data_IF_298610545094
#
_entry.id   IF_298610545094
#
_cell.length_a   1.000
_cell.length_b   1.000
_cell.length_c   1.000
_cell.angle_alpha   90.00
_cell.angle_beta   90.00
_cell.angle_gamma   90.00
#
_symmetry.space_group_name_H-M   'P 1'
#
loop_
_entity.id
_entity.type
_entity.pdbx_description
1 polymer ?
#
# COMPACT_ATOMS: atom_id res chain seq x y z
N UNK A 1 -7.06 -1.05 -21.85
CA UNK A 1 -5.62 -0.77 -21.76
C UNK A 1 -6.44 0.38 -20.71
N UNK A 2 -5.89 0.14 -19.20
CA UNK A 2 -6.26 1.07 -17.93
C UNK A 2 -5.00 2.47 -17.65
N UNK A 3 -5.76 3.44 -18.07
CA UNK A 3 -4.64 4.46 -18.59
C UNK A 3 -4.03 4.44 -16.79
N UNK A 4 -2.74 4.84 -16.36
CA UNK A 4 -2.11 4.43 -15.24
C UNK A 4 -2.76 6.56 -14.44
N UNK A 5 -3.95 6.44 -13.47
CA UNK A 5 -4.08 7.15 -12.69
C UNK A 5 -3.08 7.46 -11.32
N UNK A 6 -2.26 8.91 -12.08
CA UNK A 6 -1.68 9.49 -10.49
C UNK A 6 -2.63 9.55 -9.45
N UNK A 7 -2.20 8.98 -8.02
CA UNK A 7 -2.79 8.89 -7.09
C UNK A 7 -2.18 10.05 -6.12
N UNK A 8 -1.97 11.32 -5.62
CA UNK A 8 -1.02 11.73 -4.44
C UNK A 8 -2.19 11.59 -3.02
N UNK A 9 -1.17 10.89 -1.38
CA UNK A 9 -1.48 11.36 -0.28
C UNK A 9 -1.29 12.65 0.29
N UNK A 10 -2.56 13.18 0.71
CA UNK A 10 -2.74 14.16 0.66
C UNK A 10 -2.36 14.59 2.16
N UNK A 11 -2.45 13.90 3.24
CA UNK A 11 -2.73 14.02 4.44
C UNK A 11 -2.01 12.21 4.75
N UNK A 12 -0.67 12.81 4.66
CA UNK A 12 0.20 11.49 5.37
C UNK A 12 0.36 11.52 6.87
N UNK A 13 -0.54 12.25 7.54
CA UNK A 13 -0.48 12.32 9.49
C UNK A 13 -1.42 10.91 9.65
N UNK A 14 -2.62 11.20 8.95
CA UNK A 14 -3.60 10.41 9.37
C UNK A 14 -3.79 9.03 8.53
N UNK A 15 -2.19 8.59 8.57
CA UNK A 15 -1.90 7.39 7.93
C UNK A 15 -1.84 6.33 8.71
N UNK A 16 -3.13 5.46 9.03
CA UNK A 16 -2.88 4.39 10.28
C UNK A 16 -2.39 3.35 9.68
N UNK A 17 -1.29 3.60 8.87
CA UNK A 17 -0.47 1.86 8.44
C UNK A 17 -0.95 1.01 7.47
N UNK A 18 -2.49 0.64 7.44
CA UNK A 18 -3.36 -0.33 6.89
C UNK A 18 -2.72 -1.04 5.87
N UNK A 19 -2.31 -0.38 4.94
CA UNK A 19 -1.31 -0.98 4.02
C UNK A 19 -2.31 -0.54 2.25
N UNK A 20 -3.85 -0.66 2.75
CA UNK A 20 -4.57 -0.35 1.09
C UNK A 20 -3.96 0.25 0.15
N UNK A 21 -3.13 1.46 -0.03
CA UNK A 21 -2.70 2.03 -1.05
C UNK A 21 -1.36 1.71 -1.17
N UNK A 22 -0.55 0.46 -0.45
CA UNK A 22 0.74 -0.08 -0.77
C UNK A 22 -0.14 -1.62 -2.13
N UNK A 23 -1.30 -2.14 -1.61
CA UNK A 23 -1.63 -3.73 -2.53
C UNK A 23 -1.73 -3.18 -3.93
N UNK A 24 -2.92 -1.42 -3.65
CA UNK A 24 -3.95 -1.29 -4.95
C UNK A 24 -3.42 -0.36 -5.55
N UNK A 25 -1.75 -0.16 -5.39
CA UNK A 25 -0.92 0.24 -6.27
C UNK A 25 -0.05 -0.50 -7.38
N UNK A 26 -0.86 -0.77 -8.64
CA UNK A 26 0.14 -1.91 -9.35
C UNK A 26 1.94 -1.74 -9.78
N UNK A 27 2.16 -0.92 -9.31
CA UNK A 27 3.45 0.08 -9.84
C UNK A 27 4.31 -0.27 -8.36
N UNK A 28 3.88 -0.81 -7.37
CA UNK A 28 4.23 -0.59 -6.35
C UNK A 28 5.48 0.96 -5.65
N UNK A 29 4.40 1.58 -5.76
CA UNK A 29 5.00 2.98 -5.75
C UNK A 29 5.41 3.42 -4.24
N UNK A 30 4.60 2.50 -3.60
CA UNK A 30 4.60 2.99 -1.80
C UNK A 30 5.13 2.23 -1.32
N UNK A 31 6.07 2.31 0.05
CA UNK A 31 6.31 1.62 1.18
C UNK A 31 6.24 1.76 2.48
N UNK A 32 6.25 0.87 3.40
CA UNK A 32 6.51 1.10 5.18
C UNK A 32 8.04 0.97 5.55
N UNK A 33 8.32 1.68 6.25
CA UNK A 33 9.48 1.99 6.76
C UNK A 33 9.41 2.29 8.70
N UNK A 34 10.19 0.98 8.86
CA UNK A 34 10.10 0.91 10.33
C UNK A 34 10.92 1.86 10.99
N UNK A 35 10.73 1.63 12.32
CA UNK A 35 11.34 2.62 13.24
C UNK A 35 12.73 2.72 13.52
N UNK A 36 13.28 1.28 13.00
CA UNK A 36 14.83 1.05 12.85
C UNK A 36 15.37 1.41 11.15
N UNK A 37 14.56 2.48 10.51
CA UNK A 37 14.94 2.81 9.34
C UNK A 37 14.93 1.86 7.98
N UNK A 38 14.50 0.44 8.17
CA UNK A 38 14.08 -0.63 7.50
C UNK A 38 13.03 -0.61 6.77
N UNK A 39 13.12 -0.69 5.24
CA UNK A 39 11.77 -0.78 3.66
C UNK A 39 10.99 -2.26 4.06
N UNK A 40 9.86 -2.10 4.30
CA UNK A 40 9.52 -3.29 4.42
C UNK A 40 9.06 -3.33 3.07
N UNK A 41 9.10 -4.51 2.30
CA UNK A 41 8.84 -4.46 0.73
C UNK A 41 7.11 -4.45 0.27
N UNK A 42 6.34 -3.90 -0.81
CA UNK A 42 5.31 -4.06 -0.87
C UNK A 42 4.61 -5.39 -1.03
N UNK A 43 5.28 -6.37 -1.67
CA UNK A 43 5.07 -7.61 -1.72
C UNK A 43 4.89 -8.57 -0.72
N UNK A 44 5.59 -7.79 0.67
CA UNK A 44 5.66 -8.44 1.72
C UNK A 44 4.12 -7.89 2.77
N UNK A 45 3.92 -6.50 2.52
CA UNK A 45 2.65 -5.89 3.10
C UNK A 45 1.11 -6.96 1.94
N UNK A 46 1.74 -6.86 1.11
CA UNK A 46 0.39 -7.80 0.19
C UNK A 46 0.17 -9.17 0.74
N UNK A 47 1.37 -9.90 1.19
CA UNK A 47 1.13 -11.32 1.70
C UNK A 47 0.70 -11.30 3.19
N UNK A 48 0.79 -10.35 4.05
CA UNK A 48 1.07 -10.43 5.55
C UNK A 48 -0.11 -9.23 6.15
N UNK A 49 -0.42 -8.18 5.35
CA UNK A 49 -1.56 -7.13 6.30
C UNK A 49 -2.52 -7.15 5.65
N UNK A 50 -3.04 -7.65 3.88
CA UNK A 50 -4.37 -7.41 3.74
C UNK A 50 -4.60 -9.15 3.53
N UNK A 51 -5.15 -10.00 4.47
CA UNK A 51 -6.26 -11.01 4.14
C UNK A 51 -7.18 -10.45 3.52
N UNK A 52 -7.80 -9.81 2.61
CA UNK A 52 -8.42 -9.73 1.12
C UNK A 52 -9.70 -11.08 1.47
N UNK A 53 -10.50 -11.63 2.11
CA UNK A 53 -11.17 -12.10 2.26
C UNK A 53 -12.72 -11.26 1.18
N UNK A 54 -13.17 -10.09 1.75
CA UNK A 54 -13.21 -9.16 0.90
C UNK A 54 -13.64 -8.80 -0.68
N UNK A 55 -14.42 -10.07 -1.11
CA UNK A 55 -14.54 -10.13 -2.59
C UNK A 55 -14.89 -8.59 -3.02
N UNK A 56 -14.18 -8.06 -4.22
CA UNK A 56 -14.93 -7.24 -4.64
C UNK A 56 -16.01 -7.84 -5.77
N UNK A 57 -17.60 -7.42 -4.74
CA UNK A 57 -18.42 -7.26 -5.69
C UNK A 57 -18.46 -6.12 -6.49
#
# INVERSE_FOLDING_TARGET
MLKPKKIEIINSRDCIRCGACIVQCPFDALSFITPTGKIIQPKTVRTYKLNLSGKRT
#
